data_IF_073562793249
#
_entry.id   IF_073562793249
#
_cell.length_a   1.000
_cell.length_b   1.000
_cell.length_c   1.000
_cell.angle_alpha   90.00
_cell.angle_beta   90.00
_cell.angle_gamma   90.00
#
_symmetry.space_group_name_H-M   'P 1'
#
loop_
_entity.id
_entity.type
_entity.pdbx_description
1 polymer ?
#
# COMPACT_ATOMS: atom_id res chain seq x y z
N UNK A 1 -31.95 25.14 6.77
CA UNK A 1 -30.56 26.01 6.36
C UNK A 1 -29.50 25.19 7.26
N UNK A 2 -29.93 25.43 8.45
CA UNK A 2 -28.91 24.68 9.39
C UNK A 2 -27.88 23.54 9.26
N UNK A 3 -29.70 22.44 8.80
CA UNK A 3 -29.01 21.21 8.67
C UNK A 3 -27.68 20.72 7.74
N UNK A 4 -27.51 21.62 7.08
CA UNK A 4 -26.10 21.19 6.16
C UNK A 4 -25.04 21.71 6.39
N UNK A 5 -25.01 22.71 7.14
CA UNK A 5 -24.39 23.08 8.31
C UNK A 5 -23.84 22.55 9.64
N UNK A 6 -24.55 21.97 10.33
CA UNK A 6 -24.30 20.87 11.40
C UNK A 6 -23.65 19.39 10.89
N UNK A 7 -23.94 19.25 9.48
CA UNK A 7 -23.59 17.93 8.34
C UNK A 7 -21.72 18.48 8.19
N UNK A 8 -21.98 19.90 7.65
CA UNK A 8 -20.28 19.78 7.43
C UNK A 8 -19.70 20.15 8.68
N UNK A 9 -20.05 20.42 9.50
CA UNK A 9 -19.28 20.27 10.54
C UNK A 9 -18.94 19.09 11.26
N UNK A 10 -19.84 18.20 11.22
CA UNK A 10 -19.63 16.79 11.40
C UNK A 10 -18.31 16.33 11.15
N UNK A 11 -19.04 16.34 9.35
CA UNK A 11 -17.84 15.86 8.50
C UNK A 11 -16.34 16.64 8.45
N UNK A 12 -16.25 17.52 8.45
CA UNK A 12 -15.39 18.53 9.07
C UNK A 12 -14.53 17.80 10.42
N UNK A 13 -14.95 17.47 11.19
CA UNK A 13 -14.29 17.38 12.55
C UNK A 13 -13.83 15.78 11.94
N UNK A 14 -15.04 14.86 11.31
CA UNK A 14 -14.37 13.41 11.30
C UNK A 14 -12.95 14.03 10.56
N UNK A 15 -12.93 14.30 8.87
CA UNK A 15 -11.91 14.35 8.13
C UNK A 15 -10.62 15.37 9.21
N UNK A 16 -10.44 15.77 9.87
CA UNK A 16 -9.82 16.77 11.25
C UNK A 16 -9.15 14.78 11.98
N UNK A 17 -10.29 14.37 12.80
CA UNK A 17 -9.68 13.47 13.74
C UNK A 17 -8.78 12.39 12.66
N UNK A 18 -9.24 12.30 11.06
CA UNK A 18 -8.67 11.10 10.77
C UNK A 18 -7.14 11.10 9.96
N UNK A 19 -6.90 12.63 9.84
CA UNK A 19 -5.63 13.32 9.49
C UNK A 19 -4.80 13.38 10.86
N UNK A 20 -5.46 13.82 11.73
CA UNK A 20 -4.34 14.10 12.75
C UNK A 20 -4.37 12.17 14.26
N UNK A 21 -4.94 11.08 13.36
CA UNK A 21 -5.15 10.33 13.75
C UNK A 21 -3.29 9.22 12.45
N UNK A 22 -3.70 10.01 11.41
CA UNK A 22 -2.70 9.68 10.33
C UNK A 22 -3.34 8.02 9.77
N UNK A 23 -4.79 7.99 9.87
CA UNK A 23 -5.07 6.67 9.17
C UNK A 23 -4.89 6.78 7.89
N UNK A 24 -4.59 5.71 7.53
CA UNK A 24 -3.88 4.77 6.15
C UNK A 24 -2.14 5.22 6.02
N UNK A 25 -1.81 6.17 6.98
CA UNK A 25 -0.12 6.38 6.93
C UNK A 25 0.32 4.96 7.37
N UNK A 26 2.03 5.26 7.04
CA UNK A 26 2.59 4.03 7.51
C UNK A 26 3.92 3.54 6.33
N UNK A 27 4.39 2.70 6.38
CA UNK A 27 6.33 2.74 5.82
C UNK A 27 5.88 0.92 5.07
N UNK A 28 6.71 0.63 4.25
CA UNK A 28 7.20 0.03 3.68
C UNK A 28 8.86 -0.32 4.28
N UNK A 29 9.09 -1.47 4.94
CA UNK A 29 10.56 -1.61 5.82
C UNK A 29 11.29 -2.89 4.57
N UNK A 30 12.18 -2.99 4.26
CA UNK A 30 13.08 -4.24 3.34
C UNK A 30 14.44 -4.14 3.70
N UNK A 31 14.70 -5.06 4.73
CA UNK A 31 15.64 -5.24 5.39
C UNK A 31 16.24 -6.53 4.89
N UNK A 32 17.37 -6.74 3.92
CA UNK A 32 18.39 -7.45 3.34
C UNK A 32 19.35 -8.11 4.18
N UNK A 33 19.74 -7.30 5.57
CA UNK A 33 20.32 -7.63 6.58
C UNK A 33 20.07 -8.72 7.46
N UNK A 34 18.89 -8.32 7.69
CA UNK A 34 17.99 -8.98 8.90
C UNK A 34 17.31 -10.39 7.96
N UNK A 35 16.91 -10.08 6.70
CA UNK A 35 16.23 -11.42 5.88
C UNK A 35 14.71 -10.48 6.30
N UNK A 36 13.84 -9.47 6.76
CA UNK A 36 12.71 -9.54 6.92
C UNK A 36 12.56 -8.16 5.45
N UNK A 37 11.00 -8.25 5.49
CA UNK A 37 9.89 -7.66 4.76
C UNK A 37 8.87 -7.25 6.27
N UNK A 38 8.72 -5.90 6.46
CA UNK A 38 8.01 -5.21 7.00
C UNK A 38 6.83 -4.11 6.65
N UNK A 39 5.66 -4.60 6.84
CA UNK A 39 4.51 -3.56 6.04
C UNK A 39 3.84 -2.88 7.32
N UNK A 40 3.85 -1.60 7.63
CA UNK A 40 3.56 -1.33 8.23
C UNK A 40 2.29 -0.26 8.23
N UNK A 41 0.88 -0.06 8.81
CA UNK A 41 -0.22 0.74 8.65
C UNK A 41 -0.97 1.20 9.58
N UNK A 42 -1.06 2.36 9.78
CA UNK A 42 -1.81 2.88 10.90
C UNK A 42 -3.42 2.73 10.45
N UNK A 43 -4.19 1.71 10.83
CA UNK A 43 -5.59 1.96 10.55
C UNK A 43 -6.63 2.96 11.46
N UNK A 44 -7.64 2.39 11.29
CA UNK A 44 -8.75 3.82 12.14
C UNK A 44 -8.19 3.54 13.58
N UNK A 45 -9.02 4.32 14.48
CA UNK A 45 -8.51 4.38 16.08
C UNK A 45 -9.75 2.88 16.76
N UNK A 46 -8.74 2.31 17.53
CA UNK A 46 -9.22 1.15 18.25
C UNK A 46 -8.42 -0.06 18.34
N UNK A 47 -8.75 -1.41 18.78
CA UNK A 47 -7.96 -2.28 19.48
C UNK A 47 -6.68 -2.96 18.20
N UNK A 48 -7.12 -2.64 17.38
CA UNK A 48 -6.80 -3.56 15.94
C UNK A 48 -5.47 -2.13 15.21
N UNK A 49 -5.91 -1.06 15.49
CA UNK A 49 -5.49 0.09 14.64
C UNK A 49 -3.86 -0.41 13.94
N UNK A 50 -2.99 -1.35 14.91
CA UNK A 50 -1.83 -1.18 14.48
C UNK A 50 -1.76 -2.29 12.96
N UNK A 51 -1.29 -2.52 11.81
CA UNK A 51 -1.70 -3.59 10.92
C UNK A 51 0.26 -3.52 10.66
N UNK A 52 0.56 -4.64 11.21
CA UNK A 52 2.41 -4.86 11.20
C UNK A 52 2.09 -6.32 10.73
N UNK A 53 2.80 -6.51 9.46
CA UNK A 53 2.75 -7.66 8.66
C UNK A 53 4.73 -7.46 8.66
N UNK A 54 4.72 -8.95 9.05
CA UNK A 54 6.29 -9.33 8.98
C UNK A 54 6.59 -10.27 8.41
N UNK A 55 7.37 -10.83 6.98
CA UNK A 55 7.59 -11.50 6.18
C UNK A 55 8.98 -12.17 6.26
N UNK A 56 9.66 -13.01 6.26
CA UNK A 56 11.02 -13.14 5.49
C UNK A 56 11.54 -13.41 4.16
N UNK A 57 12.30 -12.54 4.19
CA UNK A 57 12.43 -12.48 2.16
C UNK A 57 12.47 -13.83 1.46
N UNK A 58 12.77 -14.92 1.97
CA UNK A 58 12.16 -16.35 1.13
C UNK A 58 10.70 -16.73 1.16
N UNK A 59 10.30 -16.46 1.87
CA UNK A 59 8.51 -16.46 1.34
C UNK A 59 8.15 -15.36 0.21
N UNK A 60 9.11 -14.29 -0.09
CA UNK A 60 8.51 -13.69 -1.24
C UNK A 60 8.73 -14.56 -2.77
N UNK A 61 7.36 -14.92 -3.17
CA UNK A 61 7.59 -15.34 -4.85
C UNK A 61 8.17 -14.70 -6.25
N UNK A 62 7.35 -13.65 -5.69
CA UNK A 62 7.53 -12.18 -7.10
C UNK A 62 6.72 -10.99 -6.25
N UNK A 63 7.42 -10.02 -7.24
CA UNK A 63 6.74 -8.67 -7.54
C UNK A 63 6.17 -8.61 -8.82
N UNK A 64 4.39 -8.46 -8.46
CA UNK A 64 3.23 -8.22 -8.79
C UNK A 64 2.84 -7.27 -9.40
N UNK A 65 2.85 -6.54 -10.64
CA UNK A 65 2.23 -4.88 -11.19
C UNK A 65 1.25 -5.74 -12.01
N UNK A 66 -0.10 -4.83 -11.25
CA UNK A 66 -0.95 -4.52 -12.00
C UNK A 66 -1.25 -3.55 -13.07
N UNK A 67 -1.75 -3.55 -14.02
CA UNK A 67 -1.74 -2.18 -14.81
C UNK A 67 -3.28 -2.20 -15.19
N UNK A 68 -4.22 -1.14 -14.81
CA UNK A 68 -5.18 -1.47 -15.63
C UNK A 68 -5.56 0.12 -15.90
N UNK A 69 -5.95 0.02 -17.82
CA UNK A 69 -6.64 1.20 -18.38
C UNK A 69 -8.08 1.41 -18.52
N UNK A 70 -8.51 2.69 -18.70
CA UNK A 70 -9.59 2.85 -18.52
C UNK A 70 -10.16 3.85 -17.93
N UNK A 71 -11.42 3.93 -17.57
CA UNK A 71 -12.40 5.02 -16.90
C UNK A 71 -11.81 5.30 -15.25
N UNK A 72 -11.33 4.07 -14.80
CA UNK A 72 -10.46 4.50 -13.52
C UNK A 72 -9.09 3.59 -13.35
N UNK A 73 -8.12 4.38 -14.16
CA UNK A 73 -7.05 3.84 -14.26
C UNK A 73 -6.02 3.38 -12.95
N UNK A 74 -5.86 2.15 -12.93
CA UNK A 74 -5.51 1.42 -11.82
C UNK A 74 -3.58 1.18 -11.96
N UNK A 75 -2.62 1.64 -11.36
CA UNK A 75 -1.38 1.16 -11.18
C UNK A 75 -0.83 0.30 -9.58
N UNK A 76 -1.06 -0.43 -9.91
CA UNK A 76 -0.55 -0.83 -8.21
C UNK A 76 0.02 -2.21 -8.43
N UNK A 77 1.83 -1.60 -7.27
CA UNK A 77 2.68 -2.66 -7.26
C UNK A 77 2.21 -3.66 -6.08
N UNK A 78 2.01 -5.18 -6.25
CA UNK A 78 1.99 -6.25 -5.08
C UNK A 78 2.96 -7.44 -4.76
N UNK A 79 3.17 -7.38 -3.46
CA UNK A 79 4.19 -8.39 -3.22
C UNK A 79 3.15 -10.02 -3.05
N UNK A 80 3.66 -11.18 -3.72
CA UNK A 80 3.26 -11.93 -3.46
C UNK A 80 4.37 -12.91 -2.61
N UNK A 81 3.65 -13.22 -1.31
CA UNK A 81 4.08 -14.34 -0.34
C UNK A 81 3.26 -15.49 -0.38
N UNK A 82 4.45 -16.41 -0.32
CA UNK A 82 4.09 -17.78 -0.29
C UNK A 82 2.67 -18.35 0.57
N UNK A 83 1.43 -19.03 -0.08
CA UNK A 83 0.66 -19.10 0.76
C UNK A 83 -0.72 -18.15 1.14
N UNK A 84 -0.06 -16.73 0.91
CA UNK A 84 -1.05 -15.31 1.25
C UNK A 84 -1.32 -14.54 -0.14
N UNK A 85 -2.48 -13.98 0.51
CA UNK A 85 -3.05 -12.77 -0.75
C UNK A 85 -1.74 -12.21 -1.04
N UNK A 86 -1.62 -11.24 -1.97
CA UNK A 86 -1.18 -9.98 -2.81
C UNK A 86 -1.05 -9.24 -2.12
N UNK A 87 -0.44 -8.51 -1.49
CA UNK A 87 -0.62 -7.60 -0.71
C UNK A 87 -0.11 -6.01 -1.21
N UNK A 88 -0.50 -4.93 -1.33
CA UNK A 88 -0.29 -3.78 -2.18
C UNK A 88 0.88 -2.77 -0.97
N UNK A 89 1.92 -2.58 -2.21
CA UNK A 89 3.16 -2.04 -1.74
C UNK A 89 2.67 -0.19 -1.77
N UNK A 90 2.12 -0.23 -2.98
CA UNK A 90 1.96 1.93 -3.55
C UNK A 90 0.82 1.96 -2.77
N UNK A 91 0.87 3.33 -2.56
CA UNK A 91 -0.37 4.48 -2.01
C UNK A 91 -1.24 4.37 -2.84
N UNK A 92 -2.36 4.41 -1.90
CA UNK A 92 -4.02 4.39 -3.04
C UNK A 92 -3.90 6.05 -3.00
N UNK A 93 -4.17 6.34 -4.71
CA UNK A 93 -3.92 7.96 -4.87
C UNK A 93 -3.60 7.85 -6.49
N UNK A 94 -3.69 8.86 -7.17
CA UNK A 94 -3.44 8.96 -8.44
C UNK A 94 -2.27 8.31 -9.06
N UNK A 95 -2.70 7.34 -9.96
CA UNK A 95 -1.54 6.28 -10.60
C UNK A 95 -0.36 7.23 -11.24
N UNK A 96 0.84 6.64 -10.91
CA UNK A 96 2.30 6.89 -11.40
C UNK A 96 1.98 6.77 -12.61
N UNK A 97 2.82 7.06 -13.19
CA UNK A 97 3.55 7.18 -15.14
C UNK A 97 3.78 5.39 -15.20
N UNK A 98 3.43 4.85 -15.99
CA UNK A 98 4.17 3.65 -16.78
C UNK A 98 5.34 3.27 -16.47
N UNK A 99 6.76 4.25 -16.94
CA UNK A 99 7.59 4.28 -16.77
C UNK A 99 7.90 4.61 -15.16
N UNK A 100 7.26 5.12 -14.23
CA UNK A 100 7.50 5.51 -12.64
C UNK A 100 6.96 3.66 -11.92
N UNK A 101 6.52 3.30 -12.48
CA UNK A 101 6.08 1.87 -11.73
C UNK A 101 6.57 1.22 -12.08
N UNK A 102 7.08 0.90 -13.88
CA UNK A 102 7.93 -0.29 -14.48
C UNK A 102 9.38 -0.08 -13.21
N UNK A 103 9.62 1.24 -13.62
CA UNK A 103 11.14 1.39 -12.78
C UNK A 103 11.20 0.94 -11.18
N UNK A 104 10.22 1.71 -10.25
CA UNK A 104 9.93 1.09 -8.68
C UNK A 104 9.87 -0.64 -8.73
N UNK A 105 8.98 -1.04 -9.25
CA UNK A 105 8.70 -2.81 -9.30
C UNK A 105 10.25 -3.60 -10.08
N UNK A 106 10.56 -3.46 -11.12
CA UNK A 106 11.95 -3.76 -11.23
C UNK A 106 13.01 -3.59 -10.48
N UNK A 107 13.62 -2.32 -9.77
CA UNK A 107 14.43 -1.93 -8.90
C UNK A 107 14.14 -2.44 -7.64
N UNK A 108 13.11 -2.53 -7.07
CA UNK A 108 12.35 -3.83 -5.74
C UNK A 108 12.62 -5.39 -6.01
N UNK A 109 12.20 -5.62 -7.15
CA UNK A 109 12.09 -6.81 -7.86
C UNK A 109 13.53 -7.75 -7.80
N UNK A 110 14.68 -6.61 -8.61
CA UNK A 110 16.08 -6.97 -8.01
C UNK A 110 16.62 -6.40 -6.93
N UNK A 111 16.01 -5.97 -6.40
CA UNK A 111 16.71 -5.59 -5.12
C UNK A 111 16.46 -6.77 -4.10
N UNK A 112 14.75 -7.65 -4.06
CA UNK A 112 14.77 -8.87 -3.67
C UNK A 112 14.99 -10.16 -4.34
N UNK A 113 16.00 -9.99 -5.61
CA UNK A 113 15.93 -11.34 -5.89
C UNK A 113 14.75 -12.23 -6.67
N UNK A 114 13.45 -11.57 -6.45
CA UNK A 114 13.04 -12.60 -7.18
C UNK A 114 11.96 -12.16 -8.91
N UNK A 115 10.81 -13.06 -9.36
CA UNK A 115 10.66 -12.90 -10.62
C UNK A 115 9.59 -11.51 -10.47
N UNK A 116 9.69 -10.61 -11.66
CA UNK A 116 8.97 -9.55 -11.96
C UNK A 116 7.35 -10.47 -12.93
N UNK A 117 6.11 -10.12 -12.11
CA UNK A 117 5.06 -10.60 -13.04
C UNK A 117 4.42 -9.41 -13.39
N UNK A 118 3.84 -8.97 -14.76
CA UNK A 118 2.98 -8.22 -15.06
C UNK A 118 1.74 -8.78 -15.83
N UNK A 119 0.73 -8.20 -14.92
CA UNK A 119 -0.90 -8.55 -15.31
C UNK A 119 -0.96 -6.94 -15.40
N UNK A 120 -1.52 -7.35 -16.50
CA UNK A 120 -2.26 -6.40 -17.77
C UNK A 120 -3.61 -6.53 -17.51
#
# INVERSE_FOLDING_TARGET
MCFYGILGLIFSCYLWFTLFWSVGGGFNEFNKKDGIIRIFRWGFPGKNRRIDLSYPIKDIEAIRVEIRDGINPRRTIYIRVKGKRDIPLTRIGQPMTLEEIETEAAELAKFLQVSLEMVS
#
